data_IF_030927465598
#
_entry.id   IF_030927465598
#
_cell.length_a   1.000
_cell.length_b   1.000
_cell.length_c   1.000
_cell.angle_alpha   90.00
_cell.angle_beta   90.00
_cell.angle_gamma   90.00
#
_symmetry.space_group_name_H-M   'P 1'
#
loop_
_entity.id
_entity.type
_entity.pdbx_description
1 polymer ?
#
# COMPACT_ATOMS: atom_id res chain seq x y z
N UNK A 1 -6.71 19.89 -25.80
CA UNK A 1 -6.31 18.40 -24.89
C UNK A 1 -7.25 18.18 -24.16
N UNK A 2 -7.57 17.21 -23.82
CA UNK A 2 -8.38 16.21 -22.80
C UNK A 2 -7.28 16.68 -21.76
N UNK A 3 -8.14 17.39 -20.47
CA UNK A 3 -7.72 17.37 -18.90
C UNK A 3 -7.76 15.72 -18.49
N UNK A 4 -6.63 15.59 -17.51
CA UNK A 4 -6.91 14.34 -17.10
C UNK A 4 -6.96 14.38 -15.24
N UNK A 5 -6.75 15.25 -15.03
CA UNK A 5 -6.51 15.72 -13.21
C UNK A 5 -7.88 15.13 -12.95
N UNK A 6 -7.72 14.69 -11.54
CA UNK A 6 -8.64 13.92 -10.81
C UNK A 6 -8.54 14.36 -9.02
N UNK A 7 -9.24 14.89 -8.48
CA UNK A 7 -8.93 14.73 -7.10
C UNK A 7 -9.71 13.57 -6.49
N UNK A 8 -8.87 12.51 -5.47
CA UNK A 8 -8.55 11.84 -4.85
C UNK A 8 -8.24 11.74 -3.37
N UNK A 9 -9.95 11.78 -2.78
CA UNK A 9 -9.49 11.85 -1.02
C UNK A 9 -8.88 12.92 -0.68
N UNK A 10 -8.98 14.06 -1.33
CA UNK A 10 -8.96 15.56 -0.94
C UNK A 10 -7.11 15.90 -1.86
N UNK A 11 -6.48 14.97 -2.50
CA UNK A 11 -5.23 14.98 -3.22
C UNK A 11 -5.87 15.27 -4.59
N UNK A 12 -4.98 16.19 -5.14
CA UNK A 12 -5.20 16.52 -6.60
C UNK A 12 -4.12 15.59 -7.57
N UNK A 13 -4.54 14.84 -8.26
CA UNK A 13 -3.97 14.16 -8.90
C UNK A 13 -3.79 14.70 -10.78
N UNK A 14 -2.31 14.82 -11.15
CA UNK A 14 -2.19 15.42 -12.48
C UNK A 14 -2.93 14.63 -13.87
N UNK A 15 -2.90 13.39 -13.09
CA UNK A 15 -3.63 11.76 -13.73
C UNK A 15 -4.15 11.22 -13.21
N UNK A 16 -5.01 9.99 -13.49
CA UNK A 16 -5.80 8.88 -12.78
C UNK A 16 -4.68 7.67 -12.61
N UNK A 17 -3.72 7.61 -12.89
CA UNK A 17 -2.69 6.75 -13.14
C UNK A 17 -1.21 7.15 -11.92
N UNK A 18 -1.66 5.73 -11.03
CA UNK A 18 -0.39 5.60 -10.10
C UNK A 18 0.15 4.31 -10.09
N UNK A 19 1.11 3.96 -9.46
CA UNK A 19 1.73 2.53 -9.42
C UNK A 19 1.85 1.57 -7.86
N UNK A 20 0.87 0.96 -8.39
CA UNK A 20 0.48 -0.30 -7.20
C UNK A 20 1.69 -0.75 -6.39
N UNK A 21 1.38 -0.84 -5.33
CA UNK A 21 2.40 -1.45 -4.46
C UNK A 21 2.69 -3.11 -4.99
N UNK A 22 3.97 -2.99 -5.56
CA UNK A 22 3.90 -4.31 -6.55
C UNK A 22 5.85 -4.20 -6.44
N UNK A 23 6.21 -5.41 -7.49
CA UNK A 23 7.77 -5.35 -7.50
C UNK A 23 8.06 -3.98 -8.35
N UNK A 24 7.27 -3.24 -9.17
CA UNK A 24 7.54 -1.60 -9.84
C UNK A 24 7.88 -0.58 -8.80
N UNK A 25 7.61 -0.91 -7.64
CA UNK A 25 7.88 0.22 -6.94
C UNK A 25 8.55 -0.56 -5.39
N UNK A 26 9.03 -1.60 -5.74
CA UNK A 26 10.49 -2.05 -5.09
C UNK A 26 11.29 -1.64 -4.00
N UNK A 27 11.95 -0.16 -4.63
CA UNK A 27 12.80 0.56 -4.59
C UNK A 27 12.62 2.05 -5.07
N UNK A 28 12.96 3.26 -4.07
CA UNK A 28 12.45 4.37 -4.31
C UNK A 28 13.11 4.90 -5.43
N UNK A 29 14.05 4.52 -6.29
CA UNK A 29 14.64 4.97 -7.28
C UNK A 29 13.94 4.18 -8.48
N UNK A 30 12.73 3.28 -8.25
CA UNK A 30 12.02 2.67 -9.82
C UNK A 30 10.86 3.97 -9.68
N UNK A 31 10.33 4.23 -8.48
CA UNK A 31 8.95 5.28 -8.23
C UNK A 31 9.63 6.87 -8.85
N UNK A 32 11.04 6.89 -8.78
CA UNK A 32 11.29 8.71 -9.34
C UNK A 32 11.50 7.95 -10.80
N UNK A 33 12.40 7.20 -11.58
CA UNK A 33 12.08 6.90 -13.04
C UNK A 33 10.45 6.52 -13.44
N UNK A 34 9.65 6.31 -12.73
CA UNK A 34 8.25 6.29 -12.83
C UNK A 34 7.58 7.49 -13.40
N UNK A 35 8.26 8.78 -11.52
CA UNK A 35 7.40 9.99 -11.97
C UNK A 35 8.44 10.55 -13.33
N UNK A 36 9.38 10.61 -13.76
CA UNK A 36 9.94 11.12 -15.24
C UNK A 36 9.19 10.57 -15.89
N UNK A 37 9.07 9.17 -16.02
CA UNK A 37 7.96 8.87 -17.06
C UNK A 37 6.53 9.39 -17.02
N UNK A 38 6.08 10.57 -16.25
CA UNK A 38 4.97 10.81 -16.22
C UNK A 38 3.71 10.44 -15.98
N UNK A 39 4.33 9.09 -14.78
CA UNK A 39 3.21 8.88 -13.81
C UNK A 39 2.71 9.90 -12.82
N UNK A 40 1.52 9.72 -12.52
CA UNK A 40 1.07 10.55 -11.46
C UNK A 40 1.25 10.49 -10.02
N UNK A 41 1.46 9.39 -9.86
CA UNK A 41 1.57 8.91 -8.27
C UNK A 41 1.96 7.16 -8.29
N UNK A 42 2.68 7.08 -7.07
CA UNK A 42 2.91 5.28 -6.90
C UNK A 42 2.55 4.74 -5.23
N UNK A 43 2.26 4.05 -5.06
CA UNK A 43 2.25 3.77 -3.80
C UNK A 43 3.77 2.53 -3.50
N UNK A 44 4.31 2.44 -2.30
CA UNK A 44 5.61 2.28 -1.95
C UNK A 44 5.43 0.67 -1.85
N UNK A 45 6.16 -0.28 -2.00
CA UNK A 45 6.32 -1.40 -1.63
C UNK A 45 5.94 -1.62 -0.15
N UNK A 46 5.15 -2.41 0.07
CA UNK A 46 4.52 -2.67 1.62
C UNK A 46 6.01 -2.35 2.18
N UNK A 47 5.92 -1.60 3.23
CA UNK A 47 6.73 -1.60 4.74
C UNK A 47 5.97 -1.81 5.67
N UNK A 48 6.77 -2.69 6.23
CA UNK A 48 6.85 -3.27 7.86
C UNK A 48 8.14 -2.80 8.69
N UNK A 49 7.88 -3.02 10.47
CA UNK A 49 8.92 -3.02 11.32
C UNK A 49 10.21 -4.09 10.58
N UNK A 50 9.79 -5.32 10.31
CA UNK A 50 10.77 -6.22 10.00
C UNK A 50 10.91 -6.20 8.60
N UNK A 51 12.37 -6.65 7.65
CA UNK A 51 12.02 -6.57 6.56
C UNK A 51 11.68 -8.22 6.28
N UNK A 52 10.84 -8.49 5.29
CA UNK A 52 10.87 -9.98 4.34
C UNK A 52 11.84 -10.41 3.89
N UNK A 53 11.86 -11.49 4.23
CA UNK A 53 13.07 -12.48 3.43
C UNK A 53 11.77 -13.30 2.19
N UNK A 54 12.48 -13.10 1.12
CA UNK A 54 11.48 -13.95 -0.29
C UNK A 54 12.27 -15.33 -0.39
N UNK A 55 11.36 -16.37 -0.97
CA UNK A 55 11.78 -17.09 -1.69
C UNK A 55 12.40 -16.99 -3.36
N UNK A 56 13.25 -17.87 -3.42
CA UNK A 56 13.26 -17.83 -5.31
C UNK A 56 13.17 -19.57 -5.98
N UNK A 57 12.54 -19.36 -7.12
CA UNK A 57 11.87 -18.55 -8.00
C UNK A 57 10.44 -17.97 -7.00
N UNK A 58 9.82 -16.95 -7.21
CA UNK A 58 8.90 -16.20 -6.62
C UNK A 58 7.72 -15.59 -7.79
N UNK A 59 7.95 -15.41 -8.79
CA UNK A 59 6.94 -14.93 -9.82
C UNK A 59 7.15 -15.88 -11.10
N UNK A 60 5.34 -16.76 -11.32
CA UNK A 60 5.47 -17.28 -12.41
C UNK A 60 4.53 -16.46 -13.02
N UNK A 61 4.28 -16.81 -14.41
CA UNK A 61 3.64 -16.44 -15.76
C UNK A 61 2.44 -17.14 -16.00
N UNK A 62 0.94 -16.51 -15.83
CA UNK A 62 -0.09 -16.98 -16.28
C UNK A 62 -0.46 -17.03 -17.73
N UNK A 63 -0.72 -18.01 -18.29
CA UNK A 63 -0.57 -18.47 -19.93
C UNK A 63 -2.14 -19.11 -20.52
N UNK A 64 -2.30 -18.56 -21.33
CA UNK A 64 -3.67 -19.19 -22.40
C UNK A 64 -2.78 -19.12 -23.57
N UNK A 65 -2.61 -20.35 -23.82
CA UNK A 65 -1.73 -20.37 -25.47
C UNK A 65 -0.80 -19.74 -25.23
N UNK A 66 0.11 -18.49 -26.25
CA UNK A 66 0.62 -17.87 -26.26
C UNK A 66 0.82 -16.58 -25.67
N UNK A 67 -0.52 -16.55 -25.25
CA UNK A 67 -1.05 -15.10 -24.32
C UNK A 67 -0.31 -14.92 -23.47
N UNK A 68 -0.06 -14.42 -22.50
CA UNK A 68 0.30 -13.68 -20.71
C UNK A 68 -1.64 -13.09 -20.52
N UNK A 69 -1.90 -13.40 -19.44
CA UNK A 69 -2.62 -13.42 -19.51
C UNK A 69 -3.07 -12.29 -17.24
N UNK A 70 -1.96 -12.71 -16.76
CA UNK A 70 -1.37 -12.56 -15.91
C UNK A 70 -0.17 -13.18 -15.39
N UNK A 71 -0.17 -12.58 -13.93
CA UNK A 71 1.45 -13.15 -13.55
C UNK A 71 0.39 -13.55 -11.80
N UNK A 72 1.55 -14.96 -11.69
CA UNK A 72 1.19 -15.82 -10.23
C UNK A 72 2.28 -15.23 -9.49
N UNK A 73 2.19 -15.13 -7.84
CA UNK A 73 3.58 -14.41 -7.40
C UNK A 73 3.51 -15.39 -5.84
N UNK A 74 4.32 -15.72 -4.92
CA UNK A 74 4.52 -15.88 -3.45
C UNK A 74 5.70 -14.76 -3.07
N UNK A 75 5.35 -13.72 -3.26
CA UNK A 75 6.22 -12.38 -3.29
C UNK A 75 5.97 -12.06 -1.78
N UNK A 76 6.54 -11.61 -0.40
CA UNK A 76 5.91 -11.07 0.51
C UNK A 76 6.31 -9.67 0.44
N UNK A 77 6.34 -8.96 1.60
CA UNK A 77 6.04 -7.44 1.44
C UNK A 77 7.76 -7.26 1.21
N UNK A 78 7.76 -5.56 1.44
CA UNK A 78 9.44 -5.00 1.60
C UNK A 78 10.85 -6.06 2.41
N UNK A 79 11.60 -6.51 0.85
CA UNK A 79 12.97 -7.04 1.87
C UNK A 79 13.97 -5.77 2.47
N UNK A 80 13.45 -4.26 1.96
CA UNK A 80 13.84 -3.27 2.48
C UNK A 80 14.09 -2.88 4.33
N UNK A 81 14.59 -2.55 5.13
CA UNK A 81 13.78 -1.95 6.44
C UNK A 81 13.58 -0.23 6.39
N UNK A 82 12.67 0.00 7.29
CA UNK A 82 12.33 0.94 7.31
C UNK A 82 13.04 2.43 7.22
N UNK A 83 14.13 2.18 8.02
CA UNK A 83 14.75 3.39 8.44
C UNK A 83 15.35 3.53 6.09
N UNK A 84 15.06 2.83 5.70
CA UNK A 84 15.71 2.76 3.98
C UNK A 84 14.30 3.72 3.08
N UNK A 85 13.41 2.76 3.50
CA UNK A 85 12.28 3.58 2.90
C UNK A 85 11.87 5.28 3.50
N UNK A 86 11.97 5.56 4.40
CA UNK A 86 11.88 6.92 5.29
C UNK A 86 13.23 7.70 4.27
N UNK A 87 14.57 7.12 4.21
CA UNK A 87 14.97 8.27 3.63
C UNK A 87 14.65 7.99 1.60
N UNK A 88 14.32 7.05 1.27
CA UNK A 88 13.85 6.87 0.29
C UNK A 88 12.97 7.80 -0.33
N UNK A 89 11.67 7.84 0.76
CA UNK A 89 10.33 8.46 0.90
C UNK A 89 10.95 10.11 0.87
N UNK A 90 11.67 10.52 2.04
CA UNK A 90 12.54 12.07 1.87
C UNK A 90 12.55 12.56 0.87
N UNK A 91 13.59 11.60 -0.59
CA UNK A 91 14.60 12.01 -1.35
C UNK A 91 13.47 11.79 -2.51
N UNK A 92 12.33 11.19 -2.23
CA UNK A 92 11.20 11.65 -3.59
C UNK A 92 10.64 12.23 -3.70
N UNK A 93 9.84 12.97 -2.39
CA UNK A 93 9.40 14.28 -1.65
C UNK A 93 10.19 15.30 -2.21
N UNK A 94 11.21 15.04 -2.14
CA UNK A 94 12.11 16.63 -2.28
C UNK A 94 12.48 16.64 -4.17
N UNK A 95 12.54 14.94 -4.53
CA UNK A 95 12.65 16.23 -6.27
C UNK A 95 11.47 15.66 -6.91
N UNK A 96 10.47 15.18 -6.35
CA UNK A 96 9.20 15.54 -6.66
C UNK A 96 7.70 15.71 -5.98
N UNK A 97 7.92 17.05 -5.25
CA UNK A 97 6.83 17.49 -4.01
C UNK A 97 5.71 17.43 -4.86
N UNK A 98 5.48 18.03 -6.47
CA UNK A 98 3.94 17.70 -6.86
C UNK A 98 3.26 15.97 -7.48
N UNK A 99 4.19 15.19 -6.84
CA UNK A 99 3.62 13.75 -6.94
C UNK A 99 3.45 13.10 -5.86
N UNK A 100 1.90 12.19 -6.10
CA UNK A 100 1.13 11.79 -4.91
C UNK A 100 1.78 10.21 -4.56
N UNK A 101 2.50 10.20 -3.37
CA UNK A 101 3.13 9.07 -3.28
C UNK A 101 2.41 8.42 -1.55
N UNK A 102 1.56 7.08 -1.71
CA UNK A 102 1.30 6.86 -0.52
C UNK A 102 2.28 5.63 -0.38
N UNK A 103 2.42 5.28 0.78
CA UNK A 103 2.86 4.45 1.84
C UNK A 103 1.83 3.42 2.37
N UNK A 104 2.45 2.06 1.54
CA UNK A 104 2.10 0.49 1.72
C UNK A 104 2.34 0.68 2.94
N UNK A 105 1.04 0.09 4.23
CA UNK A 105 1.79 -0.26 5.56
C UNK A 105 1.77 -1.73 5.69
N UNK A 106 1.95 -2.49 6.26
CA UNK A 106 1.65 -3.58 7.32
C UNK A 106 1.83 -4.14 8.27
N UNK A 107 1.51 -4.35 10.22
CA UNK A 107 1.74 -4.82 10.77
C UNK A 107 1.02 -5.88 11.39
N UNK A 108 1.74 -6.14 12.74
CA UNK A 108 0.88 -7.01 13.65
C UNK A 108 -0.67 -6.40 13.87
N UNK A 109 -1.60 -7.38 14.78
CA UNK A 109 -3.16 -6.74 15.20
C UNK A 109 -2.46 -5.71 16.38
N UNK A 110 -1.76 -5.21 16.25
CA UNK A 110 -1.03 -4.44 17.72
C UNK A 110 -0.80 -2.93 17.58
N UNK A 111 -1.81 -2.16 17.97
CA UNK A 111 -2.15 -0.91 17.28
C UNK A 111 -0.70 0.60 17.73
N UNK A 112 -0.22 -0.24 18.75
CA UNK A 112 1.06 0.52 19.01
C UNK A 112 2.51 0.48 17.47
N UNK A 113 2.36 -0.91 17.14
CA UNK A 113 3.02 -0.85 15.54
C UNK A 113 2.59 -0.66 14.69
N UNK A 114 1.24 -0.31 14.37
CA UNK A 114 0.68 0.63 13.33
C UNK A 114 0.59 2.40 13.94
N UNK A 115 0.74 2.49 14.62
CA UNK A 115 1.03 4.10 15.13
C UNK A 115 2.47 3.99 15.10
N UNK A 116 3.07 3.33 15.47
CA UNK A 116 5.00 3.55 14.97
C UNK A 116 5.39 3.94 13.63
N UNK A 117 4.93 2.95 12.85
CA UNK A 117 4.81 2.80 11.51
C UNK A 117 3.95 4.40 10.61
N UNK A 118 2.98 4.62 10.82
CA UNK A 118 2.51 5.63 10.60
C UNK A 118 3.22 6.92 10.63
N UNK A 119 3.41 7.32 12.33
CA UNK A 119 4.50 8.33 12.66
C UNK A 119 5.42 8.76 11.77
N UNK A 120 6.37 7.09 11.52
CA UNK A 120 7.70 7.64 10.75
C UNK A 120 7.51 7.58 9.04
N UNK A 121 6.32 7.10 8.48
CA UNK A 121 6.18 7.66 7.20
C UNK A 121 5.65 8.70 6.92
N UNK A 122 4.79 9.66 8.13
CA UNK A 122 4.20 10.54 7.70
C UNK A 122 4.91 11.75 7.86
N UNK A 123 6.09 11.55 8.93
CA UNK A 123 7.10 12.06 9.19
C UNK A 123 8.01 12.28 7.88
N UNK A 124 8.15 11.49 7.57
CA UNK A 124 8.99 11.39 5.94
C UNK A 124 8.41 12.51 5.04
N UNK A 125 7.24 12.58 5.25
CA UNK A 125 6.20 13.38 3.94
C UNK A 125 5.83 12.33 3.07
N UNK A 126 5.17 11.15 3.28
CA UNK A 126 3.92 10.75 2.33
C UNK A 126 3.02 11.49 2.29
N UNK A 127 1.79 11.39 0.94
CA UNK A 127 1.16 11.97 0.60
C UNK A 127 -0.41 11.30 1.19
N UNK A 128 -0.12 9.95 1.58
CA UNK A 128 -0.96 9.16 1.98
C UNK A 128 -0.98 7.74 2.57
N UNK A 129 -1.71 6.84 3.07
CA UNK A 129 -1.15 5.68 3.52
C UNK A 129 -2.16 4.76 3.03
N UNK A 130 -1.68 3.61 2.77
CA UNK A 130 -2.11 2.64 1.82
C UNK A 130 -2.38 1.13 3.45
N UNK A 131 -2.87 0.79 4.35
CA UNK A 131 -3.25 -0.46 5.18
C UNK A 131 -3.81 -1.72 3.98
N UNK A 132 -2.17 -1.99 4.06
CA UNK A 132 -2.25 -3.80 3.10
C UNK A 132 -3.15 -4.88 3.73
N UNK A 133 -4.70 -4.75 3.44
CA UNK A 133 -4.91 -6.27 4.00
C UNK A 133 -5.11 -7.22 3.01
N UNK A 134 -4.50 -6.91 1.70
CA UNK A 134 -4.62 -8.11 0.59
C UNK A 134 -3.49 -8.78 0.90
N UNK A 135 -2.11 -9.01 1.45
CA UNK A 135 -1.35 -9.64 1.49
C UNK A 135 -1.55 -11.19 1.78
N UNK A 136 -2.24 -12.44 0.80
CA UNK A 136 -2.13 -13.89 1.91
C UNK A 136 -1.07 -14.63 2.21
N UNK A 137 -0.18 -14.34 1.75
CA UNK A 137 1.54 -14.54 2.49
C UNK A 137 2.00 -13.70 3.50
N UNK A 138 1.28 -13.01 4.40
CA UNK A 138 1.92 -11.78 5.43
C UNK A 138 2.17 -12.68 6.76
N UNK A 139 2.61 -13.37 6.69
CA UNK A 139 2.54 -13.84 7.76
C UNK A 139 1.63 -14.68 8.68
N UNK A 140 0.84 -15.64 8.32
CA UNK A 140 -0.81 -15.86 8.82
C UNK A 140 -0.64 -16.16 10.07
N UNK A 141 0.55 -17.27 10.60
CA UNK A 141 1.32 -17.29 11.84
C UNK A 141 1.43 -16.31 12.71
N UNK A 142 1.29 -15.03 11.93
CA UNK A 142 1.35 -13.95 13.04
C UNK A 142 0.39 -12.77 13.10
N UNK A 143 -0.83 -13.19 12.65
CA UNK A 143 -1.96 -12.53 11.94
C UNK A 143 -1.80 -11.38 11.31
N UNK A 144 -1.24 -11.16 10.63
CA UNK A 144 -1.24 -10.13 9.77
C UNK A 144 -1.22 -10.40 8.06
N UNK A 145 -1.50 -9.14 7.27
CA UNK A 145 -2.19 -9.54 5.97
C UNK A 145 -3.69 -10.08 5.51
N UNK A 146 -3.86 -10.59 4.96
CA UNK A 146 -5.34 -11.46 4.59
C UNK A 146 -5.96 -11.84 5.11
N UNK A 147 -5.26 -12.10 6.61
CA UNK A 147 -6.09 -12.72 7.93
C UNK A 147 -6.68 -11.73 8.48
N UNK A 148 -6.11 -10.18 8.05
CA UNK A 148 -7.40 -8.75 9.19
C UNK A 148 -8.05 -8.73 7.84
N UNK A 149 -7.23 -8.90 6.80
CA UNK A 149 -8.38 -8.47 5.71
C UNK A 149 -9.83 -9.23 5.23
N UNK A 150 -10.11 -10.56 5.78
CA UNK A 150 -10.77 -11.50 5.95
C UNK A 150 -12.04 -11.40 7.13
N UNK A 151 -11.79 -10.85 8.22
CA UNK A 151 -12.67 -9.87 9.19
C UNK A 151 -13.22 -8.23 9.25
N UNK A 152 -14.20 -8.32 9.22
CA UNK A 152 -14.31 -6.66 9.21
C UNK A 152 -14.61 -6.23 10.50
N UNK A 153 -14.04 -6.92 11.46
CA UNK A 153 -14.22 -6.47 12.74
C UNK A 153 -12.57 -5.92 12.95
N UNK A 154 -11.72 -6.93 12.84
CA UNK A 154 -10.12 -6.81 12.73
C UNK A 154 -10.12 -5.46 11.79
N UNK A 155 -10.17 -5.88 10.47
CA UNK A 155 -9.79 -4.46 9.50
C UNK A 155 -10.63 -2.90 10.06
N UNK A 156 -11.68 -2.98 10.38
CA UNK A 156 -12.39 -2.09 10.79
C UNK A 156 -11.87 -1.20 12.11
N UNK A 157 -11.11 -2.01 13.23
CA UNK A 157 -10.46 -1.62 14.33
C UNK A 157 -8.89 -1.28 13.96
N UNK A 158 -8.45 -1.64 13.18
CA UNK A 158 -6.93 -1.59 12.13
C UNK A 158 -7.41 -0.21 11.51
N UNK A 159 -8.28 0.01 10.78
CA UNK A 159 -8.21 1.37 10.04
C UNK A 159 -8.59 2.63 10.82
N UNK A 160 -9.50 2.13 12.30
CA UNK A 160 -9.58 3.38 13.28
C UNK A 160 -8.23 3.35 13.83
N UNK A 161 -7.94 2.45 14.20
CA UNK A 161 -6.23 2.89 15.12
C UNK A 161 -5.21 3.73 14.15
N UNK A 162 -5.16 3.51 12.50
CA UNK A 162 -4.88 4.34 11.78
C UNK A 162 -5.07 5.73 11.49
N UNK A 163 -6.48 6.15 11.44
CA UNK A 163 -7.16 7.23 11.46
C UNK A 163 -6.97 8.13 12.94
N UNK A 164 -6.89 7.30 13.92
CA UNK A 164 -6.44 8.10 15.37
C UNK A 164 -5.59 9.05 15.44
N UNK A 165 -4.38 9.03 14.45
CA UNK A 165 -3.25 9.44 14.09
C UNK A 165 -3.09 10.10 13.08
N UNK A 166 -2.96 9.62 11.93
CA UNK A 166 -3.04 9.82 10.91
C UNK A 166 -3.60 11.34 10.31
N UNK A 167 -2.04 12.12 9.99
CA UNK A 167 -2.69 13.21 9.10
C UNK A 167 -2.91 13.72 8.02
N UNK A 168 -2.71 12.66 7.22
CA UNK A 168 -3.26 12.17 5.82
C UNK A 168 -4.31 11.39 5.60
N UNK A 169 -4.46 11.45 4.44
CA UNK A 169 -5.75 10.26 3.88
C UNK A 169 -5.39 8.87 3.90
N UNK A 170 -6.30 7.55 4.15
CA UNK A 170 -6.14 6.53 4.53
C UNK A 170 -6.59 6.09 3.80
N UNK A 171 -5.88 5.22 2.83
CA UNK A 171 -6.49 3.96 1.79
C UNK A 171 -6.89 2.70 2.57
N UNK A 172 -7.47 2.32 1.99
CA UNK A 172 -7.49 0.63 2.42
C UNK A 172 -7.56 -0.67 1.74
N UNK A 173 -6.58 -1.44 1.61
CA UNK A 173 -6.68 -2.56 0.27
C UNK A 173 -7.21 -3.83 0.77
N UNK A 174 -8.27 -3.79 0.05
CA UNK A 174 -8.60 -5.00 0.53
C UNK A 174 -8.44 -6.44 -0.54
N UNK A 175 -8.39 -7.37 0.34
CA UNK A 175 -8.06 -9.16 -0.49
C UNK A 175 -9.76 -9.09 -1.23
N UNK A 176 -9.80 -9.44 -2.61
CA UNK A 176 -10.45 -10.28 -3.00
C UNK A 176 -10.93 -11.60 -2.54
N UNK A 177 -10.12 -12.26 -2.05
CA UNK A 177 -10.46 -13.36 -1.14
C UNK A 177 -11.71 -13.68 0.18
N UNK A 178 -12.66 -13.01 -0.27
CA UNK A 178 -13.52 -13.08 0.67
C UNK A 178 -14.96 -13.65 0.15
N UNK A 179 -15.84 -13.85 0.98
CA UNK A 179 -17.33 -14.34 1.00
C UNK A 179 -17.76 -12.88 -0.06
N UNK A 180 -17.77 -11.71 0.78
CA UNK A 180 -18.59 -10.55 0.67
C UNK A 180 -17.94 -9.42 0.71
N UNK A 181 -16.93 -8.47 0.09
CA UNK A 181 -16.17 -7.71 -0.04
C UNK A 181 -17.09 -6.79 0.81
N UNK A 182 -18.19 -5.83 0.25
CA UNK A 182 -18.89 -5.15 0.71
C UNK A 182 -18.80 -5.19 2.86
N UNK A 183 -19.26 -6.05 3.18
CA UNK A 183 -19.00 -5.91 4.69
C UNK A 183 -17.69 -5.29 4.83
N UNK A 184 -16.61 -6.18 4.40
CA UNK A 184 -15.38 -5.36 4.80
C UNK A 184 -14.80 -4.49 4.66
N UNK A 185 -14.89 -3.54 3.31
CA UNK A 185 -15.40 -2.51 2.89
C UNK A 185 -16.38 -1.28 3.87
N UNK A 186 -17.15 -1.57 3.93
CA UNK A 186 -18.20 -1.12 5.25
C UNK A 186 -17.74 -0.90 6.23
N UNK A 187 -17.16 -1.87 7.01
CA UNK A 187 -16.15 -1.94 8.27
C UNK A 187 -14.86 -0.69 8.33
N UNK A 188 -14.37 -0.47 7.16
CA UNK A 188 -13.16 0.61 6.90
C UNK A 188 -13.79 1.48 6.30
N UNK A 189 -14.73 1.83 5.69
CA UNK A 189 -15.53 3.41 5.98
C UNK A 189 -16.11 3.77 6.78
N UNK A 190 -16.62 2.94 8.00
CA UNK A 190 -17.14 3.08 9.29
C UNK A 190 -16.19 3.36 10.48
N UNK A 191 -14.76 2.76 10.35
CA UNK A 191 -13.77 3.23 10.96
C UNK A 191 -13.26 4.47 10.23
N UNK A 192 -13.50 5.27 9.44
CA UNK A 192 -13.04 6.70 8.95
C UNK A 192 -11.84 6.22 7.84
N UNK A 193 -11.99 5.12 6.77
CA UNK A 193 -10.87 4.75 5.74
C UNK A 193 -11.65 6.29 4.78
N UNK A 194 -10.32 6.87 4.50
CA UNK A 194 -10.95 8.18 2.85
C UNK A 194 -10.94 7.34 1.60
N UNK A 195 -10.58 6.26 1.22
CA UNK A 195 -10.98 5.76 0.49
C UNK A 195 -10.32 3.88 0.33
N UNK A 196 -11.17 3.12 -0.51
CA UNK A 196 -10.75 2.28 -1.06
C UNK A 196 -10.30 0.94 -2.46
N UNK A 197 -8.77 0.62 -1.78
CA UNK A 197 -8.79 -0.06 -3.26
C UNK A 197 -8.94 -1.35 -3.17
N UNK A 198 -9.64 -1.74 -4.09
CA UNK A 198 -10.70 -3.19 -4.47
C UNK A 198 -9.98 -3.91 -5.92
#
# INVERSE_FOLDING_TARGET
MADLSVEFAGLTCMSPFMLASAPPTAKGEMIQRAFEAGWSGAVTKTIALEPAIDVRPRLARLALANRTIGLENIELISQRNLDSWVKDIEEIKRHYPDHILFASLMAGVVRDEWHSLIKQVEEAGVDGLELNFGCPHGMPEKGMGSVQGQDPNIAGDITRWAKEIASVPVMVKLTPNVTDIVQIGQACEEAGADAISA
#
